data_IF_531100852603
#
_entry.id   IF_531100852603
#
_cell.length_a   1.000
_cell.length_b   1.000
_cell.length_c   1.000
_cell.angle_alpha   90.00
_cell.angle_beta   90.00
_cell.angle_gamma   90.00
#
_symmetry.space_group_name_H-M   'P 1'
#
loop_
_entity.id
_entity.type
_entity.pdbx_description
1 polymer ?
#
# COMPACT_ATOMS: atom_id res chain seq x y z
N UNK A 1 -49.99 -47.93 -59.76
CA UNK A 1 -48.70 -47.65 -58.99
C UNK A 1 -48.94 -46.83 -57.91
N UNK A 2 -49.13 -46.70 -56.99
CA UNK A 2 -49.26 -45.81 -55.36
C UNK A 2 -48.10 -46.21 -54.91
N UNK A 3 -47.04 -44.96 -54.70
CA UNK A 3 -46.06 -45.19 -53.63
C UNK A 3 -46.65 -44.62 -52.30
N UNK A 4 -45.75 -44.68 -51.27
CA UNK A 4 -46.26 -44.80 -50.22
C UNK A 4 -45.62 -43.25 -49.17
N UNK A 5 -46.43 -42.82 -48.83
CA UNK A 5 -45.68 -41.88 -47.79
C UNK A 5 -44.59 -42.08 -46.91
N UNK A 6 -43.65 -41.14 -46.73
CA UNK A 6 -42.54 -41.40 -45.77
C UNK A 6 -43.24 -40.30 -44.26
N UNK A 7 -42.74 -40.70 -43.39
CA UNK A 7 -42.90 -40.16 -41.89
C UNK A 7 -41.96 -39.37 -41.51
N UNK A 8 -43.18 -37.97 -41.11
CA UNK A 8 -42.32 -36.72 -40.68
C UNK A 8 -41.42 -37.14 -39.20
N UNK A 9 -39.88 -37.11 -39.31
CA UNK A 9 -39.33 -37.16 -38.12
C UNK A 9 -40.09 -35.48 -37.26
N UNK A 10 -39.81 -34.92 -36.14
CA UNK A 10 -39.78 -34.22 -35.23
C UNK A 10 -38.61 -34.17 -34.80
N UNK A 11 -38.14 -33.34 -34.90
CA UNK A 11 -36.77 -32.57 -34.22
C UNK A 11 -36.77 -31.95 -33.03
N UNK A 12 -36.53 -32.33 -32.13
CA UNK A 12 -36.38 -31.44 -30.87
C UNK A 12 -35.65 -30.69 -31.02
N UNK A 13 -35.47 -29.36 -30.19
CA UNK A 13 -34.23 -28.56 -30.03
C UNK A 13 -33.59 -28.90 -28.82
N UNK A 14 -32.42 -29.87 -28.83
CA UNK A 14 -31.96 -29.48 -28.32
C UNK A 14 -30.97 -28.43 -27.09
N UNK A 15 -31.71 -27.59 -26.45
CA UNK A 15 -30.81 -26.33 -25.31
C UNK A 15 -29.99 -27.10 -24.60
N UNK A 16 -28.78 -26.49 -25.69
CA UNK A 16 -26.98 -26.54 -25.04
C UNK A 16 -27.32 -25.23 -24.00
N UNK A 17 -28.07 -25.60 -22.89
CA UNK A 17 -27.37 -24.55 -21.75
C UNK A 17 -25.96 -24.74 -21.44
N UNK A 18 -25.12 -23.60 -22.50
CA UNK A 18 -23.60 -23.13 -22.37
C UNK A 18 -23.68 -22.82 -20.49
N UNK A 19 -23.21 -23.23 -19.58
CA UNK A 19 -22.55 -22.91 -18.44
C UNK A 19 -21.30 -22.64 -19.15
N UNK A 20 -20.99 -21.26 -19.03
CA UNK A 20 -19.99 -20.45 -18.67
C UNK A 20 -19.63 -20.42 -17.38
N UNK A 21 -18.12 -21.70 -17.37
CA UNK A 21 -17.13 -21.36 -16.10
C UNK A 21 -17.34 -19.87 -15.82
N UNK A 22 -17.88 -19.32 -14.54
CA UNK A 22 -17.33 -18.66 -13.77
C UNK A 22 -16.01 -18.53 -13.46
N UNK A 23 -15.24 -18.02 -14.70
CA UNK A 23 -13.54 -17.47 -14.18
C UNK A 23 -13.66 -16.94 -13.06
N UNK A 24 -13.13 -17.50 -11.60
CA UNK A 24 -12.68 -16.68 -10.70
C UNK A 24 -11.67 -15.93 -10.98
N UNK A 25 -11.95 -14.80 -11.09
CA UNK A 25 -11.47 -13.82 -11.51
C UNK A 25 -10.40 -13.54 -10.64
N UNK A 26 -8.90 -14.19 -11.38
CA UNK A 26 -7.91 -13.77 -10.36
C UNK A 26 -7.70 -12.41 -10.55
N UNK A 27 -7.66 -11.69 -9.52
CA UNK A 27 -7.91 -10.78 -9.39
C UNK A 27 -5.97 -9.98 -9.71
N UNK A 28 -5.41 -9.11 -10.13
CA UNK A 28 -4.78 -9.20 -10.20
C UNK A 28 -4.09 -9.15 -9.09
N UNK A 29 -2.71 -9.07 -8.68
CA UNK A 29 -2.11 -9.10 -7.36
C UNK A 29 -1.94 -7.26 -6.95
N UNK A 30 -2.69 -6.40 -6.44
CA UNK A 30 -2.50 -4.88 -6.64
C UNK A 30 -1.47 -4.97 -5.22
N UNK A 31 -1.48 -5.58 -4.23
CA UNK A 31 -1.41 -5.33 -3.03
C UNK A 31 0.45 -5.40 -2.89
N UNK A 32 0.76 -4.05 -2.34
CA UNK A 32 2.25 -3.46 -2.37
C UNK A 32 2.52 -3.70 -0.67
N UNK A 33 3.44 -3.26 -0.47
CA UNK A 33 4.21 -2.25 0.97
C UNK A 33 4.90 -1.69 0.95
N UNK A 34 4.27 -0.69 2.01
CA UNK A 34 4.96 0.57 2.23
C UNK A 34 5.78 0.45 3.26
N UNK A 35 6.97 -0.04 3.03
CA UNK A 35 8.04 -0.51 4.01
C UNK A 35 8.99 0.84 4.71
N UNK A 36 8.36 0.00 6.31
CA UNK A 36 9.10 1.39 7.49
C UNK A 36 10.11 0.09 7.65
N UNK A 37 11.69 0.24 8.01
CA UNK A 37 12.28 -0.71 8.35
C UNK A 37 11.87 -0.63 10.27
N UNK A 38 11.76 -1.28 10.95
CA UNK A 38 11.87 -1.41 12.27
C UNK A 38 13.38 -1.85 12.85
N UNK A 39 14.12 -0.56 13.20
CA UNK A 39 15.41 -0.93 13.93
C UNK A 39 15.42 -1.78 15.19
N UNK A 40 14.81 -2.00 15.79
CA UNK A 40 14.63 -2.32 17.13
C UNK A 40 14.07 -4.25 16.26
N UNK A 41 13.22 -4.41 16.07
CA UNK A 41 12.76 -5.14 15.48
C UNK A 41 13.25 -5.90 13.59
N UNK A 42 14.26 -5.94 13.73
CA UNK A 42 14.67 -6.18 12.14
C UNK A 42 14.29 -7.53 11.58
N UNK A 43 14.19 -8.63 12.17
CA UNK A 43 13.71 -9.96 12.23
C UNK A 43 12.02 -10.03 11.60
N UNK A 44 11.20 -9.24 11.75
CA UNK A 44 10.24 -8.47 11.15
C UNK A 44 9.66 -8.61 9.98
N UNK A 45 11.02 -8.52 9.27
CA UNK A 45 10.87 -7.91 7.73
C UNK A 45 10.67 -9.12 6.73
N UNK A 46 10.81 -10.60 7.73
CA UNK A 46 10.77 -11.46 7.45
C UNK A 46 9.01 -12.22 6.89
N UNK A 47 8.58 -11.30 7.86
CA UNK A 47 6.86 -11.94 8.16
C UNK A 47 6.17 -11.10 6.69
N UNK A 48 6.70 -10.53 5.86
CA UNK A 48 6.51 -9.51 5.03
C UNK A 48 6.25 -10.78 3.66
N UNK A 49 7.84 -11.19 3.69
CA UNK A 49 7.90 -12.11 2.36
C UNK A 49 7.57 -13.37 2.59
N UNK A 50 6.90 -13.90 3.76
CA UNK A 50 6.79 -15.30 3.97
C UNK A 50 5.84 -16.46 3.00
N UNK A 51 6.48 -17.53 3.33
CA UNK A 51 5.50 -18.04 1.79
C UNK A 51 4.08 -17.80 1.89
N UNK A 52 3.55 -17.98 0.95
CA UNK A 52 2.01 -17.46 0.81
C UNK A 52 1.71 -16.17 0.71
N UNK A 53 2.36 -15.23 1.36
CA UNK A 53 2.36 -13.87 1.38
C UNK A 53 1.65 -13.11 -0.04
N UNK A 54 0.64 -12.43 -0.31
CA UNK A 54 -0.22 -11.93 -1.11
C UNK A 54 0.88 -10.59 -1.74
N UNK A 55 1.99 -9.92 -1.02
CA UNK A 55 2.47 -8.81 -1.64
C UNK A 55 3.34 -9.14 -2.67
N UNK A 56 3.28 -7.86 -3.82
CA UNK A 56 4.20 -8.45 -5.18
C UNK A 56 4.69 -7.08 -5.27
N UNK A 57 4.82 -5.87 -4.68
CA UNK A 57 5.80 -4.99 -5.06
C UNK A 57 5.97 -4.01 -3.48
N UNK A 58 7.21 -3.42 -3.56
CA UNK A 58 7.61 -2.53 -1.94
C UNK A 58 7.82 -1.38 -3.17
N UNK A 59 8.21 -0.43 -1.65
CA UNK A 59 8.82 0.91 -1.64
C UNK A 59 9.06 1.36 -0.09
N UNK A 60 10.57 1.63 -0.12
CA UNK A 60 10.91 1.80 1.28
C UNK A 60 11.08 3.70 1.62
N UNK A 61 10.35 4.34 0.82
CA UNK A 61 10.75 5.99 0.89
C UNK A 61 12.25 6.14 0.61
N UNK A 62 13.19 5.30 0.18
CA UNK A 62 14.68 5.69 -0.70
C UNK A 62 15.00 5.43 -2.18
N UNK A 63 15.61 5.45 -2.85
CA UNK A 63 16.42 5.38 -3.98
C UNK A 63 16.92 4.00 -4.39
N UNK A 64 16.86 3.73 -2.97
CA UNK A 64 17.97 1.92 -3.12
C UNK A 64 17.17 0.90 -2.14
N UNK A 65 16.84 -0.77 -3.10
CA UNK A 65 15.92 -1.43 -2.15
C UNK A 65 16.23 -1.86 -0.78
N UNK A 66 15.21 -2.39 0.40
CA UNK A 66 16.08 -2.87 1.62
C UNK A 66 17.12 -3.30 1.84
N UNK A 67 17.70 -3.92 2.36
CA UNK A 67 18.76 -5.37 2.04
C UNK A 67 17.61 -5.81 2.71
N UNK A 68 16.92 -6.09 3.75
CA UNK A 68 15.66 -7.56 4.12
C UNK A 68 15.32 -8.05 2.99
N UNK A 69 15.53 -7.51 1.16
CA UNK A 69 14.51 -7.81 0.59
C UNK A 69 15.65 -7.67 -0.58
N UNK A 70 16.98 -7.92 -0.93
CA UNK A 70 18.01 -7.40 -1.69
C UNK A 70 18.23 -8.59 -2.48
N UNK A 71 18.00 -9.64 -1.50
CA UNK A 71 17.80 -11.16 -2.08
C UNK A 71 16.92 -11.93 -3.12
N UNK A 72 15.64 -10.92 -3.06
CA UNK A 72 14.21 -11.03 -3.76
C UNK A 72 14.35 -10.63 -5.13
N UNK A 73 13.76 -11.74 -6.28
CA UNK A 73 14.05 -11.80 -7.33
C UNK A 73 12.89 -10.21 -7.58
N UNK A 74 13.03 -9.57 -8.69
CA UNK A 74 11.89 -8.35 -8.72
C UNK A 74 10.92 -8.81 -9.58
N UNK A 75 10.47 -10.33 -10.31
CA UNK A 75 9.42 -10.99 -10.67
C UNK A 75 8.73 -11.28 -9.80
N UNK A 76 9.13 -11.63 -8.39
CA UNK A 76 8.34 -11.69 -7.36
C UNK A 76 8.06 -10.87 -6.23
N UNK A 77 8.77 -9.80 -5.91
CA UNK A 77 8.51 -8.44 -5.57
C UNK A 77 9.07 -7.62 -5.40
N UNK A 78 8.69 -6.33 -6.46
CA UNK A 78 9.16 -5.53 -7.04
C UNK A 78 9.44 -4.39 -6.13
N UNK A 79 10.81 -4.30 -6.50
CA UNK A 79 10.92 -2.65 -5.77
C UNK A 79 10.87 -1.48 -6.30
N UNK A 80 10.01 -0.64 -5.93
CA UNK A 80 9.86 0.92 -6.57
C UNK A 80 11.01 1.85 -5.92
N UNK A 81 11.86 2.37 -6.55
CA UNK A 81 12.80 3.14 -5.97
C UNK A 81 11.83 4.89 -6.24
N UNK A 82 12.26 5.38 -5.09
CA UNK A 82 11.49 6.67 -4.84
C UNK A 82 11.99 8.08 -4.62
N UNK A 83 11.93 8.58 -5.18
CA UNK A 83 12.55 10.36 -4.48
C UNK A 83 11.69 11.05 -3.66
N UNK A 84 12.29 10.57 -2.40
CA UNK A 84 11.05 11.04 -1.29
C UNK A 84 10.59 12.78 -1.12
N UNK A 85 12.08 13.80 -1.58
CA UNK A 85 11.81 15.12 -1.61
C UNK A 85 13.12 15.61 -2.72
N UNK A 86 12.77 16.74 -2.72
CA UNK A 86 14.31 17.64 -3.60
C UNK A 86 14.69 18.61 -2.27
N UNK A 87 16.42 18.17 -2.70
CA UNK A 87 17.33 19.44 -2.75
C UNK A 87 16.85 20.74 -2.62
N UNK A 88 16.44 21.83 -1.80
CA UNK A 88 16.07 23.28 -2.45
C UNK A 88 16.99 23.89 -2.76
N UNK A 89 18.15 23.36 -2.79
CA UNK A 89 19.42 24.53 -2.95
C UNK A 89 19.67 23.71 -4.55
N UNK A 90 19.52 22.55 -4.66
CA UNK A 90 20.28 22.11 -5.58
C UNK A 90 18.97 21.05 -6.55
N UNK A 91 17.92 21.59 -6.89
CA UNK A 91 16.52 21.36 -7.57
C UNK A 91 16.76 20.47 -8.60
N UNK A 92 18.06 20.84 -9.14
CA UNK A 92 18.52 20.05 -10.69
C UNK A 92 19.41 18.83 -10.51
N UNK A 93 19.77 18.55 -9.21
CA UNK A 93 20.55 17.55 -9.09
C UNK A 93 20.04 15.95 -9.64
N UNK A 94 21.09 15.45 -10.45
CA UNK A 94 20.20 14.25 -11.05
C UNK A 94 20.93 12.80 -10.07
N UNK A 95 21.17 12.99 -9.04
CA UNK A 95 21.87 11.80 -8.02
C UNK A 95 20.65 10.55 -8.15
N UNK A 96 19.21 10.95 -8.03
CA UNK A 96 18.39 9.70 -7.99
C UNK A 96 18.28 8.84 -9.33
N UNK A 97 18.43 9.89 -10.42
CA UNK A 97 18.61 9.16 -11.99
C UNK A 97 19.74 8.09 -12.21
N UNK A 98 20.91 8.72 -11.54
CA UNK A 98 22.42 7.94 -11.52
C UNK A 98 22.28 6.79 -10.73
N UNK A 99 21.35 6.96 -9.68
CA UNK A 99 21.36 5.85 -8.94
C UNK A 99 20.76 4.50 -9.39
N UNK A 100 18.98 5.05 -10.27
CA UNK A 100 17.99 4.14 -10.72
C UNK A 100 19.34 3.73 -12.12
N UNK A 101 19.81 4.26 -12.93
CA UNK A 101 20.49 3.82 -13.73
C UNK A 101 21.08 2.76 -13.32
N UNK A 102 22.01 3.16 -12.59
CA UNK A 102 23.21 2.13 -11.89
C UNK A 102 22.36 0.81 -11.52
N UNK A 103 20.97 0.65 -10.86
CA UNK A 103 20.50 -0.17 -10.38
C UNK A 103 20.09 -1.05 -12.01
N UNK A 104 19.48 -0.63 -13.27
CA UNK A 104 19.38 -1.13 -13.97
C UNK A 104 20.73 -1.45 -15.20
N UNK A 105 21.33 -1.00 -14.95
CA UNK A 105 23.21 -1.49 -15.67
C UNK A 105 23.49 -2.67 -14.66
N UNK A 106 23.46 -2.88 -13.66
CA UNK A 106 23.28 -3.98 -12.48
C UNK A 106 22.52 -4.90 -12.92
N UNK A 107 21.41 -4.69 -13.82
CA UNK A 107 20.79 -6.05 -14.64
C UNK A 107 19.11 -6.05 -13.16
N UNK A 108 18.99 -4.90 -12.53
CA UNK A 108 17.51 -5.11 -11.74
C UNK A 108 17.22 -4.40 -12.30
N UNK A 109 15.20 -5.58 -12.62
CA UNK A 109 14.43 -5.38 -13.43
C UNK A 109 13.95 -3.79 -13.08
N UNK A 110 14.06 -2.89 -12.94
CA UNK A 110 13.57 -1.40 -12.20
C UNK A 110 12.51 -1.32 -13.35
N UNK A 111 11.04 -1.16 -13.13
CA UNK A 111 9.83 -1.03 -14.42
C UNK A 111 9.18 0.09 -14.01
N UNK A 112 9.38 0.52 -12.37
CA UNK A 112 8.48 1.85 -11.89
C UNK A 112 9.41 2.50 -11.54
N UNK A 113 9.17 3.67 -10.69
CA UNK A 113 9.58 4.67 -9.65
C UNK A 113 8.74 6.22 -9.15
N UNK A 114 8.46 5.92 -7.96
CA UNK A 114 8.10 7.22 -6.96
C UNK A 114 8.74 8.04 -7.34
N UNK A 115 8.04 9.41 -7.32
CA UNK A 115 8.49 10.42 -7.23
C UNK A 115 7.81 11.47 -5.71
N UNK A 116 8.23 12.26 -5.52
CA UNK A 116 7.85 12.92 -4.24
C UNK A 116 6.88 12.77 -3.19
N UNK A 117 6.88 12.22 -1.92
CA UNK A 117 5.92 11.85 -0.87
C UNK A 117 5.60 13.30 -0.01
N UNK A 118 3.92 13.89 -0.11
CA UNK A 118 3.67 14.39 0.66
C UNK A 118 4.32 15.84 0.31
N UNK A 119 4.65 16.36 -0.96
CA UNK A 119 5.87 17.61 -0.91
C UNK A 119 4.46 18.91 -0.86
N UNK A 120 3.22 18.36 -0.95
CA UNK A 120 2.11 19.91 0.09
C UNK A 120 1.97 19.63 1.03
N UNK A 121 2.60 18.97 2.02
CA UNK A 121 3.07 18.82 3.37
C UNK A 121 4.19 19.03 4.08
N UNK A 122 3.99 19.92 4.89
CA UNK A 122 5.67 20.39 5.93
C UNK A 122 6.34 19.22 6.18
N UNK A 123 7.64 19.48 6.51
CA UNK A 123 8.86 18.24 7.39
C UNK A 123 8.17 17.65 8.66
N UNK A 124 7.91 19.25 9.19
CA UNK A 124 7.58 18.68 11.08
C UNK A 124 6.52 17.37 11.13
N UNK A 125 5.37 17.41 9.82
CA UNK A 125 3.98 16.90 9.80
C UNK A 125 4.02 15.74 8.99
N UNK A 126 5.46 15.41 8.67
CA UNK A 126 5.66 14.25 7.55
C UNK A 126 6.00 14.10 6.21
N UNK A 127 5.27 15.39 5.90
CA UNK A 127 5.78 15.61 4.28
C UNK A 127 7.15 15.65 4.16
N UNK A 128 7.49 16.21 2.39
CA UNK A 128 8.63 16.90 2.24
C UNK A 128 8.89 18.27 1.51
N UNK A 129 8.01 18.71 2.27
CA UNK A 129 7.89 20.48 1.87
C UNK A 129 8.52 20.98 0.73
N UNK A 130 7.99 20.84 -0.52
CA UNK A 130 8.79 20.89 -1.74
C UNK A 130 7.43 21.36 -2.79
N UNK A 131 8.12 22.79 -2.97
CA UNK A 131 6.99 24.07 -3.71
C UNK A 131 7.02 23.37 -5.19
N UNK A 132 5.94 23.64 -5.60
CA UNK A 132 5.91 22.85 -6.95
C UNK A 132 6.75 23.59 -7.90
N UNK A 133 6.86 24.52 -8.47
CA UNK A 133 7.85 24.92 -9.03
C UNK A 133 9.36 24.12 -8.67
N UNK A 134 9.67 23.80 -7.97
CA UNK A 134 11.26 23.18 -7.27
C UNK A 134 11.24 21.52 -7.77
N UNK A 135 9.97 20.87 -7.12
CA UNK A 135 9.60 19.88 -7.82
C UNK A 135 9.69 19.69 -9.32
N UNK A 136 8.91 20.42 -10.15
CA UNK A 136 8.59 20.88 -11.48
C UNK A 136 10.56 20.65 -12.11
N UNK A 137 11.73 21.07 -11.14
CA UNK A 137 12.74 21.57 -11.69
C UNK A 137 13.62 20.23 -11.57
N UNK A 138 13.35 19.31 -10.46
CA UNK A 138 13.90 18.08 -10.24
C UNK A 138 13.00 16.99 -10.88
N UNK A 139 12.09 17.01 -11.47
CA UNK A 139 11.15 16.33 -12.47
C UNK A 139 11.88 15.95 -13.60
N UNK A 140 12.38 17.36 -14.43
CA UNK A 140 12.75 17.24 -15.83
C UNK A 140 14.22 16.70 -15.89
N UNK A 141 14.92 17.24 -14.45
CA UNK A 141 15.99 16.33 -14.16
C UNK A 141 16.35 15.00 -14.04
N UNK A 142 15.14 14.23 -13.70
CA UNK A 142 14.74 12.93 -12.32
C UNK A 142 14.33 11.94 -13.80
N UNK A 143 13.04 12.25 -13.87
CA UNK A 143 11.83 11.66 -14.13
C UNK A 143 11.83 11.74 -15.75
N UNK A 144 12.14 12.65 -16.75
CA UNK A 144 11.93 12.60 -17.80
C UNK A 144 12.97 12.01 -18.67
N UNK A 145 14.56 11.83 -18.12
CA UNK A 145 15.13 10.95 -18.71
C UNK A 145 15.34 9.36 -18.66
N UNK A 146 14.52 8.88 -16.98
CA UNK A 146 14.30 7.66 -16.38
C UNK A 146 12.90 7.05 -17.35
N UNK A 147 12.14 8.03 -17.80
CA UNK A 147 11.35 7.56 -18.79
C UNK A 147 11.33 6.97 -20.08
N UNK A 148 12.35 7.98 -20.92
CA UNK A 148 13.15 7.92 -22.09
C UNK A 148 13.95 6.27 -21.84
N UNK A 149 13.99 5.86 -20.49
CA UNK A 149 15.00 4.52 -20.38
C UNK A 149 13.56 3.28 -19.95
N UNK A 150 12.36 4.24 -20.41
CA UNK A 150 11.28 2.53 -20.44
C UNK A 150 10.61 2.80 -18.91
N UNK A 151 11.22 3.25 -17.86
CA UNK A 151 10.79 3.29 -16.44
C UNK A 151 9.25 3.70 -16.48
N UNK A 152 8.34 3.51 -16.10
CA UNK A 152 7.05 4.02 -15.51
C UNK A 152 7.53 4.98 -14.16
N UNK A 153 6.68 6.26 -14.72
CA UNK A 153 6.79 7.13 -13.26
C UNK A 153 5.65 7.73 -12.90
N UNK A 154 5.44 7.95 -11.30
CA UNK A 154 4.30 8.54 -10.88
C UNK A 154 4.42 9.51 -10.43
N UNK A 155 3.30 10.48 -10.96
CA UNK A 155 2.56 11.47 -10.44
C UNK A 155 3.19 12.01 -8.85
N UNK A 156 3.48 12.82 -8.19
CA UNK A 156 3.55 13.17 -6.97
C UNK A 156 2.88 12.96 -5.66
N UNK A 157 2.70 12.35 -4.95
CA UNK A 157 1.77 11.48 -4.15
C UNK A 157 1.78 12.34 -2.86
N UNK A 158 0.56 13.44 -3.68
CA UNK A 158 0.20 14.66 -2.35
C UNK A 158 -0.92 14.00 -1.29
N UNK A 159 -1.00 14.80 -0.26
CA UNK A 159 -1.89 14.60 0.62
C UNK A 159 -2.99 14.29 0.26
N UNK A 160 -4.26 13.67 0.94
CA UNK A 160 -6.06 13.72 1.06
C UNK A 160 -6.46 14.88 1.36
N UNK A 161 -5.33 15.97 2.15
CA UNK A 161 -6.00 17.46 2.14
C UNK A 161 -6.51 17.86 1.02
N UNK A 162 -7.51 18.80 0.87
CA UNK A 162 -7.62 19.92 -0.20
C UNK A 162 -6.40 20.60 -0.83
N UNK A 163 -5.77 20.47 -0.42
CA UNK A 163 -4.38 21.47 -0.99
C UNK A 163 -3.91 20.95 -2.24
N UNK A 164 -4.03 19.41 -1.88
CA UNK A 164 -2.94 18.38 -2.55
C UNK A 164 -3.36 18.68 -4.01
N UNK A 165 -4.46 18.78 -4.90
CA UNK A 165 -5.16 18.55 -5.69
C UNK A 165 -4.72 19.98 -6.85
N UNK A 166 -4.72 20.83 -5.66
CA UNK A 166 -4.06 22.40 -6.56
C UNK A 166 -2.76 22.67 -6.84
N UNK A 167 -1.77 21.71 -5.45
CA UNK A 167 -0.42 21.36 -5.78
C UNK A 167 0.01 20.56 -6.97
N UNK A 168 -0.91 19.65 -7.05
CA UNK A 168 -0.31 18.92 -8.63
C UNK A 168 -0.78 19.43 -9.69
N UNK A 169 -1.97 20.20 -9.68
CA UNK A 169 -1.90 21.06 -11.20
C UNK A 169 -1.24 21.82 -11.05
N UNK A 170 -0.33 23.01 -10.14
CA UNK A 170 0.96 23.98 -10.95
C UNK A 170 1.64 23.02 -10.74
N UNK A 171 2.12 21.76 -10.51
CA UNK A 171 3.31 21.04 -10.29
C UNK A 171 3.33 20.35 -12.03
N UNK A 172 2.42 20.26 -12.52
CA UNK A 172 2.27 19.64 -14.26
C UNK A 172 2.48 21.02 -14.60
N UNK A 173 1.65 22.44 -14.48
CA UNK A 173 1.64 23.38 -15.27
C UNK A 173 3.43 24.33 -15.33
N UNK A 174 3.92 24.12 -14.23
CA UNK A 174 5.27 24.48 -13.83
C UNK A 174 6.34 23.83 -14.59
N UNK A 175 5.68 22.43 -15.09
CA UNK A 175 6.82 21.47 -15.36
C UNK A 175 6.63 21.82 -16.85
N UNK A 176 5.21 21.64 -17.76
CA UNK A 176 5.08 21.96 -18.71
C UNK A 176 5.95 23.07 -19.41
N UNK A 177 5.55 24.41 -18.21
CA UNK A 177 6.72 25.45 -18.99
C UNK A 177 8.13 25.37 -19.02
N UNK A 178 8.97 24.59 -18.03
CA UNK A 178 10.18 24.23 -17.90
C UNK A 178 10.30 23.34 -19.48
N UNK A 179 9.91 22.55 -20.03
CA UNK A 179 10.04 21.49 -21.25
C UNK A 179 9.41 22.86 -22.69
N UNK A 180 8.90 23.97 -22.55
CA UNK A 180 8.41 24.52 -23.40
C UNK A 180 9.84 25.32 -24.02
N UNK A 181 10.25 25.40 -25.22
CA UNK A 181 11.33 26.08 -25.63
C UNK A 181 11.14 27.06 -26.56
N UNK A 182 11.11 28.56 -25.80
CA UNK A 182 11.21 29.60 -26.10
C UNK A 182 9.44 30.17 -26.38
N UNK A 183 8.51 29.10 -27.02
CA UNK A 183 7.05 29.58 -27.36
C UNK A 183 6.86 29.26 -28.63
N UNK A 184 7.48 27.76 -29.29
CA UNK A 184 7.44 26.87 -30.52
C UNK A 184 7.05 26.28 -30.16
N UNK A 185 6.25 25.16 -29.67
CA UNK A 185 5.70 24.21 -29.15
C UNK A 185 5.83 24.26 -27.21
N UNK A 186 4.40 23.82 -26.80
CA UNK A 186 3.76 23.69 -25.71
C UNK A 186 4.36 22.54 -25.24
N UNK A 187 5.39 21.72 -24.62
CA UNK A 187 5.59 20.19 -24.10
C UNK A 187 4.35 20.71 -22.67
N UNK A 188 3.92 19.24 -22.40
CA UNK A 188 3.55 19.18 -21.19
C UNK A 188 4.91 18.15 -20.59
N UNK A 189 4.96 18.01 -19.52
CA UNK A 189 5.43 16.63 -18.56
C UNK A 189 4.18 15.48 -18.63
N UNK A 190 5.32 14.19 -19.00
CA UNK A 190 4.02 13.03 -19.16
C UNK A 190 4.63 12.24 -17.90
N UNK A 191 3.24 11.73 -17.24
CA UNK A 191 3.57 10.50 -16.45
C UNK A 191 2.66 9.15 -16.89
N UNK A 192 2.92 8.04 -16.24
CA UNK A 192 2.40 6.61 -16.03
C UNK A 192 1.09 6.63 -15.18
N UNK A 193 1.38 6.88 -14.06
CA UNK A 193 0.15 7.16 -13.08
C UNK A 193 0.12 8.06 -12.14
N UNK A 194 -0.45 7.87 -11.18
CA UNK A 194 -1.23 8.91 -9.96
C UNK A 194 -0.85 8.08 -8.48
N UNK A 195 0.09 8.19 -8.21
CA UNK A 195 0.12 7.73 -6.20
C UNK A 195 -0.87 8.50 -5.59
N UNK A 196 -1.51 8.53 -4.65
CA UNK A 196 -2.53 8.71 -3.70
C UNK A 196 -2.03 8.35 -1.85
N UNK A 197 -2.36 9.59 -1.48
CA UNK A 197 -2.15 9.13 0.24
C UNK A 197 -3.71 9.57 0.79
N UNK A 198 -4.36 8.49 1.66
CA UNK A 198 -5.41 8.94 2.52
C UNK A 198 -5.97 8.35 3.81
N UNK A 199 -5.53 9.11 4.73
CA UNK A 199 -5.79 8.93 6.07
C UNK A 199 -6.89 9.18 6.51
N UNK A 200 -8.47 8.29 6.41
CA UNK A 200 -9.64 8.40 6.95
C UNK A 200 -10.33 7.42 6.04
N UNK A 201 -11.92 7.79 6.75
CA UNK A 201 -12.97 6.39 6.62
C UNK A 201 -13.01 6.31 4.89
N UNK A 202 -12.99 5.33 4.56
CA UNK A 202 -14.00 4.77 3.26
C UNK A 202 -14.44 5.15 2.15
N UNK A 203 -15.31 6.17 2.47
CA UNK A 203 -16.19 7.08 1.72
C UNK A 203 -15.46 8.26 1.49
N UNK A 204 -14.38 8.74 2.06
CA UNK A 204 -13.37 9.53 1.73
C UNK A 204 -12.74 9.09 0.45
N UNK A 205 -11.86 8.22 1.13
CA UNK A 205 -11.22 7.46 0.60
C UNK A 205 -11.29 7.18 -1.27
N UNK A 206 -12.91 6.17 -1.54
CA UNK A 206 -13.07 6.55 -2.61
C UNK A 206 -13.73 8.18 -3.27
N UNK A 207 -14.09 8.63 -2.20
CA UNK A 207 -14.59 10.31 -3.25
C UNK A 207 -12.92 10.70 -3.48
N UNK A 208 -11.84 10.57 -3.12
CA UNK A 208 -10.74 11.06 -3.08
C UNK A 208 -10.02 10.68 -4.66
N UNK A 209 -10.37 8.88 -4.69
CA UNK A 209 -10.00 8.42 -5.91
C UNK A 209 -10.73 8.94 -6.93
N UNK A 210 -11.71 9.10 -7.07
CA UNK A 210 -12.86 9.97 -8.07
C UNK A 210 -12.32 11.42 -8.06
N UNK A 211 -12.11 11.95 -7.70
CA UNK A 211 -11.54 13.52 -7.57
C UNK A 211 -10.28 13.52 -8.70
N UNK A 212 -9.61 12.87 -8.00
CA UNK A 212 -8.13 12.23 -8.97
C UNK A 212 -8.01 12.03 -10.54
N UNK A 213 -9.05 11.19 -10.39
CA UNK A 213 -9.88 10.38 -12.09
C UNK A 213 -10.06 11.26 -12.43
N UNK A 214 -10.76 12.64 -12.01
CA UNK A 214 -11.41 13.21 -12.45
C UNK A 214 -11.02 14.01 -12.83
N UNK A 215 -9.82 15.05 -12.67
CA UNK A 215 -8.65 15.95 -12.44
C UNK A 215 -7.33 14.63 -13.74
N UNK A 216 -6.94 14.11 -13.64
CA UNK A 216 -6.47 13.40 -14.48
C UNK A 216 -6.56 12.48 -15.08
N UNK A 217 -7.46 12.40 -16.15
CA UNK A 217 -7.93 11.29 -16.93
C UNK A 217 -7.14 10.17 -17.39
N UNK A 218 -7.62 9.00 -17.64
CA UNK A 218 -6.94 8.00 -18.21
C UNK A 218 -5.62 7.79 -17.65
N UNK A 219 -5.54 8.14 -16.18
CA UNK A 219 -4.38 7.94 -15.72
C UNK A 219 -4.50 6.99 -14.20
N UNK A 220 -3.97 5.27 -14.69
CA UNK A 220 -4.04 4.65 -12.93
C UNK A 220 -3.64 5.31 -11.79
N UNK A 221 -4.33 5.15 -10.90
CA UNK A 221 -4.12 5.46 -9.27
C UNK A 221 -3.53 4.49 -8.82
N UNK A 222 -2.16 4.89 -8.00
CA UNK A 222 -1.47 3.88 -6.86
C UNK A 222 -1.34 4.55 -6.00
N UNK A 223 -2.50 3.75 -5.06
CA UNK A 223 -2.96 4.24 -3.48
C UNK A 223 -2.01 3.68 -2.47
N UNK A 224 -0.57 4.48 -2.56
CA UNK A 224 0.73 4.42 -1.89
C UNK A 224 0.97 3.92 -0.44
N UNK A 225 -0.53 5.04 0.13
CA UNK A 225 -0.37 4.86 1.38
C UNK A 225 -1.59 5.12 1.87
N UNK A 226 -2.52 4.04 2.61
CA UNK A 226 -3.89 4.71 3.36
C UNK A 226 -4.15 3.81 4.43
N UNK A 227 -4.96 3.94 5.57
CA UNK A 227 -5.12 3.47 6.97
C UNK A 227 -6.64 4.84 7.37
N UNK A 228 -7.27 4.20 8.46
CA UNK A 228 -8.28 4.97 8.80
C UNK A 228 -7.77 5.16 10.06
N UNK A 229 -7.07 6.18 10.73
CA UNK A 229 -6.15 6.52 11.33
C UNK A 229 -7.07 6.55 13.01
N UNK A 230 -6.13 5.66 14.13
CA UNK A 230 -6.88 5.99 15.10
C UNK A 230 -8.53 5.28 15.82
N UNK A 231 -8.55 4.36 14.72
CA UNK A 231 -9.89 3.94 15.00
C UNK A 231 -9.82 3.06 15.86
N UNK A 232 -11.05 2.47 16.63
CA UNK A 232 -11.06 0.81 17.77
C UNK A 232 -11.11 -0.18 16.32
N UNK A 233 -11.00 -1.37 17.09
CA UNK A 233 -10.43 -2.01 16.53
C UNK A 233 -11.39 -2.65 15.77
N UNK A 234 -12.45 -2.93 15.83
CA UNK A 234 -13.79 -2.99 14.84
C UNK A 234 -13.71 -2.12 14.00
N UNK A 235 -14.07 -0.77 13.95
CA UNK A 235 -14.11 -0.09 12.79
C UNK A 235 -13.08 -0.28 12.03
N UNK A 236 -11.68 -0.57 12.93
CA UNK A 236 -10.69 -0.74 11.97
C UNK A 236 -10.37 -2.24 10.78
N UNK A 237 -11.26 -2.77 11.28
CA UNK A 237 -11.19 -4.04 11.10
C UNK A 237 -12.34 -3.78 9.80
N UNK A 238 -13.38 -3.16 9.93
CA UNK A 238 -14.32 -2.79 9.01
C UNK A 238 -13.76 -2.00 7.96
N UNK A 239 -13.32 -0.87 8.23
CA UNK A 239 -12.46 -0.13 7.07
C UNK A 239 -11.86 -1.12 6.35
N UNK A 240 -10.61 -2.17 6.80
CA UNK A 240 -9.77 -2.95 5.77
C UNK A 240 -10.55 -3.79 5.21
N UNK A 241 -11.80 -4.50 5.21
CA UNK A 241 -12.18 -5.38 4.53
C UNK A 241 -12.87 -4.64 3.64
N UNK A 242 -13.52 -3.50 4.37
CA UNK A 242 -14.45 -2.27 3.05
C UNK A 242 -13.83 -1.76 1.55
N UNK A 243 -12.22 -1.23 2.30
CA UNK A 243 -11.47 -0.58 1.19
C UNK A 243 -10.82 -1.66 0.27
N UNK A 244 -10.41 -2.65 1.28
CA UNK A 244 -9.21 -3.86 0.22
C UNK A 244 -10.09 -4.49 -0.86
N UNK A 245 -11.43 -4.89 -0.66
CA UNK A 245 -12.58 -5.11 -1.54
C UNK A 245 -12.79 -4.62 -2.40
N UNK A 246 -13.12 -3.48 -2.43
CA UNK A 246 -13.46 -2.37 -3.28
C UNK A 246 -12.05 -2.33 -4.20
N UNK A 247 -10.82 -1.77 -3.91
CA UNK A 247 -9.29 -1.83 -3.91
C UNK A 247 -9.43 -3.10 -5.34
N UNK A 248 -9.51 -3.97 -4.73
CA UNK A 248 -9.68 -4.91 -5.60
C UNK A 248 -10.26 -5.37 -6.94
N UNK A 249 -11.57 -4.73 -6.84
CA UNK A 249 -12.08 -4.42 -7.93
C UNK A 249 -12.22 -3.50 -8.56
N UNK A 250 -11.97 -2.42 -8.20
CA UNK A 250 -11.80 -0.76 -9.07
C UNK A 250 -10.90 -1.16 -9.71
N UNK A 251 -11.40 -0.66 -10.73
CA UNK A 251 -10.21 -1.11 -12.15
C UNK A 251 -9.26 0.18 -12.43
N UNK A 252 -9.63 1.31 -11.90
CA UNK A 252 -8.42 2.29 -11.79
C UNK A 252 -7.37 2.46 -11.20
N UNK A 253 -7.78 0.89 -10.31
CA UNK A 253 -6.57 1.36 -9.48
C UNK A 253 -5.34 0.08 -9.49
N UNK A 254 -4.46 0.71 -10.16
CA UNK A 254 -3.02 -0.24 -10.81
C UNK A 254 -2.82 -1.13 -9.06
N UNK A 255 -2.31 -0.23 -8.10
CA UNK A 255 -1.25 -1.32 -6.96
C UNK A 255 -2.51 -0.31 -5.51
N UNK A 256 -1.89 -0.57 -4.82
CA UNK A 256 -2.31 -0.02 -3.19
C UNK A 256 -1.50 -0.80 -2.21
N UNK A 257 -1.18 0.09 -1.40
CA UNK A 257 -0.45 -0.79 0.10
C UNK A 257 -1.08 0.51 0.93
N UNK A 258 -1.36 -0.71 2.13
CA UNK A 258 -2.20 -0.04 3.36
C UNK A 258 -1.07 -0.16 4.62
N UNK A 259 -1.11 1.42 4.98
CA UNK A 259 0.16 1.79 5.85
C UNK A 259 -0.06 1.00 7.43
N UNK A 260 0.58 -0.23 7.42
CA UNK A 260 0.37 -1.15 8.71
C UNK A 260 1.65 -1.87 9.10
N UNK A 261 2.79 -1.93 8.08
CA UNK A 261 3.60 -2.57 8.39
C UNK A 261 4.83 -2.94 9.35
N UNK A 262 4.45 -2.54 10.69
CA UNK A 262 5.01 -2.37 11.64
C UNK A 262 4.50 -3.09 13.05
N UNK A 263 4.70 -3.05 14.17
CA UNK A 263 4.04 -3.14 15.58
C UNK A 263 3.36 -2.48 16.04
N UNK A 264 2.19 -2.36 16.55
CA UNK A 264 1.48 -1.87 17.15
C UNK A 264 1.94 -0.55 18.12
N UNK A 265 2.75 -0.70 18.68
CA UNK A 265 3.83 0.48 19.28
C UNK A 265 4.32 1.62 18.28
N UNK A 266 4.64 1.08 17.26
CA UNK A 266 5.63 1.67 16.43
C UNK A 266 4.42 2.61 15.54
N UNK A 267 3.50 2.22 15.36
CA UNK A 267 1.91 2.86 14.36
C UNK A 267 1.70 4.31 15.00
N UNK A 268 2.14 5.13 13.96
CA UNK A 268 1.46 6.61 14.31
C UNK A 268 0.28 6.66 13.52
N UNK A 269 -1.06 5.42 13.34
CA UNK A 269 -1.99 5.57 12.21
C UNK A 269 -2.98 4.86 13.93
N UNK A 270 -2.26 4.83 14.76
CA UNK A 270 -2.86 4.08 16.35
C UNK A 270 -2.95 2.13 16.03
N UNK A 271 -2.84 1.53 17.11
CA UNK A 271 -2.31 0.45 17.47
C UNK A 271 -3.06 -0.51 16.37
N UNK A 272 -4.63 -0.56 16.22
CA UNK A 272 -5.14 -1.25 15.54
C UNK A 272 -5.38 -1.38 14.35
N UNK A 273 -4.45 -0.47 13.59
CA UNK A 273 -4.03 -0.48 12.02
C UNK A 273 -2.73 -1.76 12.08
N UNK A 274 -1.76 -1.73 13.04
CA UNK A 274 -0.61 -2.46 12.58
C UNK A 274 -1.05 -4.29 12.15
N UNK A 275 -0.13 -3.94 11.49
CA UNK A 275 0.05 -6.17 11.04
C UNK A 275 0.91 -6.51 11.76
N UNK A 276 1.66 -6.02 12.97
CA UNK A 276 1.84 -6.89 14.41
C UNK A 276 1.42 -6.15 15.79
N UNK A 277 1.19 -7.21 16.78
CA UNK A 277 1.22 -7.10 17.85
C UNK A 277 2.21 -6.67 18.37
N UNK A 278 2.50 -6.50 19.94
CA UNK A 278 3.55 -6.03 20.43
C UNK A 278 4.87 -7.20 20.67
N UNK A 279 4.67 -8.00 20.28
CA UNK A 279 5.86 -9.30 20.26
C UNK A 279 5.69 -9.76 19.26
N UNK A 280 5.23 -9.32 17.90
CA UNK A 280 5.43 -9.72 16.48
C UNK A 280 5.06 -10.51 15.81
N UNK A 281 3.65 -10.75 16.06
CA UNK A 281 2.66 -11.91 15.88
C UNK A 281 1.58 -11.22 14.70
N UNK A 282 1.55 -11.74 14.17
CA UNK A 282 0.22 -11.25 12.88
C UNK A 282 -1.08 -10.73 13.73
N UNK A 283 -1.65 -9.61 13.25
CA UNK A 283 -3.03 -9.40 13.59
C UNK A 283 -3.58 -9.81 12.72
N UNK A 284 -5.40 -9.98 12.82
CA UNK A 284 -6.13 -9.98 12.05
C UNK A 284 -5.70 -9.01 10.76
N UNK A 285 -5.53 -7.97 10.90
CA UNK A 285 -5.36 -6.93 9.35
C UNK A 285 -3.96 -7.21 9.14
N UNK A 286 -3.30 -7.43 9.80
CA UNK A 286 -1.91 -7.75 9.06
C UNK A 286 -2.10 -9.29 8.40
N UNK A 287 -2.70 -10.07 8.60
CA UNK A 287 -2.71 -11.84 8.05
C UNK A 287 -3.74 -11.64 7.12
N UNK A 288 -4.86 -10.71 6.83
CA UNK A 288 -5.37 -10.33 5.86
C UNK A 288 -4.96 -9.77 4.55
N UNK A 289 -4.24 -8.87 4.67
CA UNK A 289 -3.46 -7.88 4.09
C UNK A 289 -2.64 -9.40 3.30
N UNK A 290 -1.45 -9.51 4.08
CA UNK A 290 -0.82 -10.71 3.40
C UNK A 290 -1.78 -12.17 3.03
N UNK A 291 -2.68 -12.04 3.35
CA UNK A 291 -3.36 -13.17 2.06
C UNK A 291 -3.70 -14.34 3.47
N UNK A 292 -3.51 -14.74 3.91
CA UNK A 292 -3.95 -15.31 5.24
C UNK A 292 -5.42 -15.55 5.83
N UNK A 293 -5.63 -16.55 6.98
CA UNK A 293 -6.51 -16.36 7.48
C UNK A 293 -6.50 -15.36 8.78
N UNK A 294 -7.28 -15.27 9.60
CA UNK A 294 -7.49 -14.35 10.13
C UNK A 294 -6.54 -15.23 11.86
N UNK A 295 -6.03 -14.68 12.68
CA UNK A 295 -4.90 -15.08 13.79
C UNK A 295 -5.87 -15.05 15.07
N UNK A 296 -6.75 -13.94 15.48
CA UNK A 296 -7.32 -13.78 16.44
C UNK A 296 -6.79 -13.21 17.67
N UNK A 297 -5.27 -12.62 16.92
CA UNK A 297 -4.58 -11.79 17.89
C UNK A 297 -4.72 -10.22 18.09
N UNK A 298 -5.19 -10.20 18.87
CA UNK A 298 -5.06 -8.58 19.52
C UNK A 298 -3.78 -7.71 19.50
N UNK A 299 -3.87 -6.87 18.28
CA UNK A 299 -2.60 -5.62 18.30
C UNK A 299 -1.69 -5.11 19.57
N UNK A 300 -2.95 -5.03 20.73
CA UNK A 300 -2.46 -4.32 22.13
C UNK A 300 -1.84 -5.52 22.84
N UNK A 301 -2.07 -6.75 22.09
CA UNK A 301 -1.45 -8.20 22.91
C UNK A 301 0.01 -8.17 23.00
N UNK A 302 0.42 -8.50 23.69
CA UNK A 302 2.23 -9.02 24.22
C UNK A 302 2.62 -7.61 25.08
N UNK A 303 4.25 -7.90 25.34
CA UNK A 303 4.95 -7.53 26.11
C UNK A 303 4.64 -8.28 27.47
N UNK A 304 4.85 -9.05 27.85
CA UNK A 304 5.29 -9.60 29.37
C UNK A 304 6.14 -8.91 29.97
N UNK A 305 6.36 -8.52 31.50
CA UNK A 305 4.65 -8.87 31.84
C UNK A 305 5.43 -8.38 33.39
N UNK A 306 3.91 -7.72 34.08
CA UNK A 306 3.27 -7.77 35.68
C UNK A 306 1.87 -8.60 36.03
N UNK A 307 2.12 -9.40 36.14
CA UNK A 307 1.15 -10.14 36.90
C UNK A 307 -0.49 -10.39 37.17
N UNK A 308 -1.25 -10.95 35.95
CA UNK A 308 -2.17 -11.79 36.55
C UNK A 308 -2.77 -13.38 36.29
N UNK A 309 -1.75 -13.88 36.81
CA UNK A 309 -2.09 -15.68 37.45
C UNK A 309 -3.18 -15.51 37.59
N UNK A 310 -4.75 -15.28 36.90
CA UNK A 310 -6.29 -16.01 37.49
C UNK A 310 -5.90 -17.45 38.02
N UNK A 311 -5.37 -17.85 38.90
CA UNK A 311 -5.51 -18.80 39.31
C UNK A 311 -6.79 -18.61 40.24
N UNK A 312 -7.42 -20.12 39.91
CA UNK A 312 -8.92 -20.22 39.68
C UNK A 312 -8.97 -20.45 41.74
N UNK A 313 -10.06 -19.19 42.09
CA UNK A 313 -9.75 -19.28 43.60
C UNK A 313 -11.48 -20.97 43.82
N UNK A 314 -10.57 -21.99 43.49
CA UNK A 314 -11.64 -23.02 44.12
C UNK A 314 -11.32 -23.11 45.81
N UNK A 315 -12.38 -23.13 46.56
CA UNK A 315 -12.58 -22.28 48.09
C UNK A 315 -12.03 -23.32 48.90
N UNK A 316 -11.46 -23.24 50.10
CA UNK A 316 -11.03 -24.53 51.33
C UNK A 316 -11.43 -23.35 52.48
N UNK A 317 -13.01 -23.57 52.92
CA UNK A 317 -13.13 -22.83 53.97
C UNK A 317 -12.20 -24.03 55.45
N UNK A 318 -11.20 -23.20 56.01
CA UNK A 318 -10.56 -24.21 57.32
C UNK A 318 -11.38 -23.38 58.56
N UNK A 319 -11.87 -23.99 59.43
CA UNK A 319 -12.30 -23.83 60.24
C UNK A 319 -11.00 -23.90 61.82
N UNK A 320 -10.95 -22.65 62.32
CA UNK A 320 -10.17 -22.53 63.35
C UNK A 320 -10.95 -22.60 64.39
N UNK A 321 -11.42 -24.13 65.40
CA UNK A 321 -11.90 -24.30 66.81
C UNK A 321 -10.34 -24.20 67.51
N UNK A 322 -10.61 -23.32 68.78
CA UNK A 322 -10.69 -23.28 70.27
C UNK A 322 -9.00 -24.17 70.62
N UNK A 323 -8.28 -23.89 71.49
CA UNK A 323 -8.31 -24.41 72.80
C UNK A 323 -7.08 -25.83 72.35
N UNK A 324 -6.33 -25.55 73.68
CA UNK A 324 -5.51 -24.81 74.70
C UNK A 324 -4.44 -25.13 75.53
N UNK A 325 -3.41 -24.67 76.34
CA UNK A 325 -2.54 -25.59 76.84
C UNK A 325 -1.33 -25.48 76.84
N UNK A 326 0.09 -25.09 77.30
CA UNK A 326 0.68 -24.39 78.47
C UNK A 326 2.07 -25.57 78.45
N UNK A 327 3.11 -24.53 79.41
CA UNK A 327 4.51 -24.72 80.24
C UNK A 327 5.39 -24.33 79.27
N UNK A 328 5.91 -23.00 79.57
CA UNK A 328 7.39 -22.63 80.19
C UNK A 328 7.40 -21.38 80.96
#
# INVERSE_FOLDING_TARGET
MLLPSLPTLSTLPLLLLLLSPLAAATHPHKRGLVFTPTPDHPADSATWVQKGSALRWYYNYRDVPSPAFAGIAQEKFEFVPMMWGVDTEHPDDADFLSKVRAMIEDSVNITHALSFSEPDESIPNGGSDVTPSTAARAWVSNFEPLRKMGVKVGLPACTGGGGGLTWLQEFVDACGELLTDGGKEKKNCTWDFLPVHWYGGFDGLASHIGERIEAFPDTPIWVTEYADPNQDLRPTQDFYNTSTSWLDKEESVERYAYFGAFRSDDSTVGPNAAFLNLDGELTDVGAWYLGFNATGVDPQSGKGGAGALGAPVWGVLLLVGAMVLGMA
#
